data_IF_223779156010
#
_entry.id   IF_223779156010
#
_cell.length_a   1.000
_cell.length_b   1.000
_cell.length_c   1.000
_cell.angle_alpha   90.00
_cell.angle_beta   90.00
_cell.angle_gamma   90.00
#
_symmetry.space_group_name_H-M   'P 1'
#
loop_
_entity.id
_entity.type
_entity.pdbx_description
1 polymer ?
#
# COMPACT_ATOMS: atom_id res chain seq x y z
N UNK A 1 -53.08 -79.89 25.82
CA UNK A 1 -51.46 -79.21 25.94
C UNK A 1 -51.91 -77.93 25.45
N UNK A 2 -51.61 -76.73 26.02
CA UNK A 2 -51.60 -75.47 25.25
C UNK A 2 -50.12 -74.65 25.37
N UNK A 3 -49.55 -74.52 24.36
CA UNK A 3 -48.06 -74.01 24.29
C UNK A 3 -48.53 -72.54 24.02
N UNK A 4 -48.30 -71.54 24.86
CA UNK A 4 -48.31 -70.10 24.43
C UNK A 4 -46.74 -69.60 23.06
N UNK A 5 -46.95 -69.45 22.58
CA UNK A 5 -45.56 -68.83 22.01
C UNK A 5 -45.81 -67.78 21.69
N UNK A 6 -44.85 -66.66 22.80
CA UNK A 6 -44.88 -65.13 22.76
C UNK A 6 -43.52 -65.11 21.32
N UNK A 7 -43.94 -64.40 20.23
CA UNK A 7 -42.67 -63.92 19.61
C UNK A 7 -42.89 -61.96 19.61
N UNK A 8 -41.59 -62.21 20.30
CA UNK A 8 -41.42 -60.28 20.33
C UNK A 8 -40.75 -59.70 18.76
N UNK A 9 -41.89 -58.88 18.90
CA UNK A 9 -40.93 -58.04 17.55
C UNK A 9 -40.02 -57.05 17.80
N UNK A 10 -39.16 -57.06 17.53
CA UNK A 10 -38.08 -56.11 17.92
C UNK A 10 -38.03 -54.68 17.77
N UNK A 11 -37.65 -53.79 18.72
CA UNK A 11 -37.72 -52.38 19.38
C UNK A 11 -37.35 -51.48 17.79
N UNK A 12 -36.71 -51.80 16.59
CA UNK A 12 -36.26 -51.44 16.09
C UNK A 12 -36.97 -49.46 15.20
N UNK A 13 -38.14 -49.62 15.68
CA UNK A 13 -38.43 -48.26 15.44
C UNK A 13 -37.89 -47.28 16.59
N UNK A 14 -37.79 -47.43 17.23
CA UNK A 14 -37.68 -46.33 18.48
C UNK A 14 -36.21 -46.36 18.63
N UNK A 15 -35.27 -46.84 17.86
CA UNK A 15 -33.70 -46.75 17.83
C UNK A 15 -33.79 -45.82 16.72
N UNK A 16 -34.76 -45.93 15.49
CA UNK A 16 -34.37 -45.62 13.79
C UNK A 16 -34.93 -43.94 14.65
N UNK A 17 -35.96 -43.74 15.07
CA UNK A 17 -36.46 -42.61 15.79
C UNK A 17 -35.51 -41.65 15.97
N UNK A 18 -34.69 -42.50 16.92
CA UNK A 18 -33.59 -41.82 18.44
C UNK A 18 -32.21 -41.17 17.32
N UNK A 19 -32.58 -42.33 16.52
CA UNK A 19 -31.08 -41.96 15.04
C UNK A 19 -31.46 -40.98 14.57
N UNK A 20 -33.00 -40.77 13.72
CA UNK A 20 -32.95 -39.41 13.30
C UNK A 20 -33.31 -38.41 13.67
N UNK A 21 -34.03 -38.44 15.14
CA UNK A 21 -33.95 -36.84 16.13
C UNK A 21 -32.41 -36.24 16.67
N UNK A 22 -31.63 -37.53 16.38
CA UNK A 22 -30.10 -36.75 17.36
C UNK A 22 -29.27 -36.67 15.90
N UNK A 23 -29.40 -36.92 14.57
CA UNK A 23 -29.03 -36.49 13.59
C UNK A 23 -29.33 -34.93 12.70
N UNK A 24 -30.37 -34.74 13.35
CA UNK A 24 -31.69 -33.72 13.03
C UNK A 24 -31.19 -32.77 13.95
N UNK A 25 -30.94 -33.18 15.34
CA UNK A 25 -30.13 -31.66 16.36
C UNK A 25 -28.81 -31.54 15.81
N UNK A 26 -27.70 -32.65 15.31
CA UNK A 26 -26.95 -32.15 15.33
C UNK A 26 -26.48 -31.52 13.81
N UNK A 27 -27.74 -31.64 12.31
CA UNK A 27 -27.82 -30.94 12.09
C UNK A 27 -28.00 -29.51 12.23
N UNK A 28 -29.16 -29.60 13.35
CA UNK A 28 -29.62 -28.06 13.43
C UNK A 28 -28.62 -27.41 14.53
N UNK A 29 -27.47 -28.28 15.17
CA UNK A 29 -26.54 -27.79 16.05
C UNK A 29 -25.18 -27.36 15.21
N UNK A 30 -25.10 -27.97 14.13
CA UNK A 30 -24.24 -27.43 12.84
C UNK A 30 -24.49 -26.00 12.27
N UNK A 31 -25.22 -25.46 12.28
CA UNK A 31 -26.45 -24.24 12.23
C UNK A 31 -25.61 -22.92 12.76
N UNK A 32 -24.90 -22.45 12.31
CA UNK A 32 -23.90 -21.08 13.13
C UNK A 32 -25.29 -20.52 13.36
N UNK A 33 -25.22 -19.50 15.11
CA UNK A 33 -26.16 -19.17 15.19
C UNK A 33 -25.88 -17.88 16.04
N UNK A 34 -26.22 -16.19 15.85
CA UNK A 34 -25.70 -15.49 16.81
C UNK A 34 -26.03 -15.43 18.23
N UNK A 35 -26.77 -16.44 18.45
CA UNK A 35 -26.87 -16.62 20.17
C UNK A 35 -26.05 -17.69 21.04
N UNK A 36 -25.56 -18.04 20.34
CA UNK A 36 -24.63 -20.01 21.21
C UNK A 36 -23.14 -19.92 20.29
N UNK A 37 -22.21 -19.67 21.12
CA UNK A 37 -20.98 -19.94 20.89
C UNK A 37 -20.65 -21.49 20.76
N UNK A 38 -20.79 -21.76 19.36
CA UNK A 38 -20.47 -23.15 18.54
C UNK A 38 -18.50 -23.13 18.08
N UNK A 39 -18.51 -24.71 18.71
CA UNK A 39 -16.71 -24.97 18.22
C UNK A 39 -16.73 -25.45 17.02
N UNK A 40 -17.83 -25.35 15.77
CA UNK A 40 -17.23 -25.39 14.64
C UNK A 40 -16.75 -24.33 13.80
N UNK A 41 -16.68 -23.18 14.14
CA UNK A 41 -16.83 -21.82 13.58
C UNK A 41 -14.73 -22.26 13.32
N UNK A 42 -14.71 -22.74 14.26
CA UNK A 42 -12.80 -23.14 13.97
C UNK A 42 -12.36 -24.84 13.64
N UNK A 43 -13.05 -25.09 13.28
CA UNK A 43 -12.77 -27.23 13.02
C UNK A 43 -12.93 -27.22 11.22
N UNK A 44 -12.27 -28.00 11.17
CA UNK A 44 -11.83 -28.46 9.75
C UNK A 44 -12.97 -29.21 9.71
N UNK A 45 -13.63 -28.95 8.12
CA UNK A 45 -14.67 -29.71 7.37
C UNK A 45 -14.29 -31.15 7.33
N UNK A 46 -15.41 -32.20 7.49
CA UNK A 46 -14.79 -33.38 7.66
C UNK A 46 -14.45 -34.36 6.13
N UNK A 47 -14.63 -33.35 5.03
CA UNK A 47 -14.52 -33.81 3.88
C UNK A 47 -13.07 -33.28 3.07
N UNK A 48 -12.14 -32.33 4.16
CA UNK A 48 -10.82 -31.97 3.62
C UNK A 48 -9.65 -33.10 4.79
N UNK A 49 -10.37 -34.07 5.36
CA UNK A 49 -9.19 -35.14 6.14
C UNK A 49 -8.87 -35.69 4.67
N UNK A 50 -7.83 -36.18 4.83
CA UNK A 50 -6.49 -36.92 3.80
C UNK A 50 -6.23 -36.33 2.50
N UNK A 51 -6.92 -34.92 2.70
CA UNK A 51 -6.66 -34.25 1.33
C UNK A 51 -4.56 -33.62 1.85
N UNK A 52 -3.88 -33.91 0.56
CA UNK A 52 -2.27 -33.62 0.60
C UNK A 52 -2.42 -32.25 1.36
N UNK A 53 -2.11 -31.69 2.40
CA UNK A 53 -1.00 -31.09 2.70
C UNK A 53 0.18 -29.74 2.15
N UNK A 54 -0.08 -28.62 1.66
CA UNK A 54 1.20 -27.88 0.63
C UNK A 54 2.50 -28.13 1.81
N UNK A 55 3.60 -28.74 0.95
CA UNK A 55 4.49 -28.59 1.79
C UNK A 55 5.36 -27.30 2.17
N UNK A 56 6.08 -26.94 3.32
CA UNK A 56 6.80 -25.50 3.32
C UNK A 56 7.54 -25.11 2.20
N UNK A 57 8.27 -26.13 1.79
CA UNK A 57 9.21 -25.33 0.62
C UNK A 57 8.19 -25.14 -0.37
N UNK A 58 7.46 -25.65 -0.89
CA UNK A 58 6.73 -25.23 -2.12
C UNK A 58 5.59 -24.24 -1.81
N UNK A 59 5.73 -23.70 -0.51
CA UNK A 59 4.93 -22.58 0.06
C UNK A 59 5.77 -21.39 -0.02
N UNK A 60 6.76 -21.31 0.36
CA UNK A 60 8.14 -20.90 0.70
C UNK A 60 8.31 -20.26 -0.82
N UNK A 61 8.59 -21.17 -2.22
CA UNK A 61 8.65 -20.70 -3.69
C UNK A 61 7.89 -19.91 -3.91
N UNK A 62 6.19 -20.72 -4.28
CA UNK A 62 4.92 -19.93 -4.08
C UNK A 62 5.55 -18.13 -3.89
N UNK A 63 5.50 -18.13 -2.55
CA UNK A 63 5.48 -16.57 -1.73
C UNK A 63 6.79 -15.93 -2.80
N UNK A 64 7.99 -16.24 -3.46
CA UNK A 64 9.00 -15.85 -3.68
C UNK A 64 9.05 -15.51 -5.24
N UNK A 65 8.16 -16.52 -5.78
CA UNK A 65 7.58 -16.50 -7.05
C UNK A 65 6.75 -15.35 -7.35
N UNK A 66 5.65 -14.97 -6.45
CA UNK A 66 4.64 -13.80 -5.89
C UNK A 66 4.88 -12.90 -5.40
N UNK A 67 6.34 -13.00 -4.87
CA UNK A 67 7.05 -11.51 -4.61
C UNK A 67 8.13 -10.91 -5.90
N UNK A 68 8.06 -11.72 -6.60
CA UNK A 68 9.47 -11.45 -8.06
C UNK A 68 8.05 -10.68 -8.90
N UNK A 69 6.75 -11.53 -9.12
CA UNK A 69 5.81 -10.76 -9.64
C UNK A 69 5.39 -9.21 -9.68
N UNK A 70 5.09 -8.78 -7.84
CA UNK A 70 4.71 -8.03 -7.36
C UNK A 70 5.85 -7.02 -7.64
N UNK A 71 7.37 -7.44 -7.13
CA UNK A 71 8.70 -6.48 -7.56
C UNK A 71 8.32 -5.99 -8.90
N UNK A 72 8.08 -7.05 -10.73
CA UNK A 72 7.94 -6.53 -11.67
C UNK A 72 6.68 -5.14 -11.60
N UNK A 73 5.63 -5.72 -11.32
CA UNK A 73 4.35 -4.65 -11.29
C UNK A 73 4.60 -3.81 -10.60
N UNK A 74 5.42 -3.34 -9.32
CA UNK A 74 5.26 -2.02 -8.87
C UNK A 74 6.20 -1.30 -9.55
N UNK A 75 6.88 -1.56 -10.56
CA UNK A 75 7.95 -1.03 -11.30
C UNK A 75 7.10 -0.77 -12.79
N UNK A 76 5.95 -0.96 -12.95
CA UNK A 76 4.77 -0.94 -14.00
C UNK A 76 3.37 0.51 -13.89
N UNK A 77 3.81 1.21 -15.02
CA UNK A 77 2.80 1.93 -15.01
C UNK A 77 1.09 2.07 -14.75
N UNK A 78 0.41 2.71 -14.44
CA UNK A 78 -1.29 2.72 -14.36
C UNK A 78 -1.81 1.79 -15.59
N UNK A 79 -1.50 1.93 -16.26
CA UNK A 79 -1.71 1.09 -17.76
C UNK A 79 -1.74 -0.19 -17.54
N UNK A 80 -0.29 -0.40 -17.23
CA UNK A 80 -0.23 -2.35 -16.65
C UNK A 80 -1.02 -2.84 -15.94
N UNK A 81 -1.40 -1.74 -14.95
CA UNK A 81 -2.18 -2.31 -13.95
C UNK A 81 -3.90 -2.81 -14.85
N UNK A 82 -4.68 -1.99 -15.58
CA UNK A 82 -5.67 -2.26 -16.15
C UNK A 82 -5.50 -3.33 -17.29
N UNK A 83 -4.33 -3.70 -17.62
CA UNK A 83 -4.10 -4.97 -18.71
C UNK A 83 -3.77 -6.31 -17.80
N UNK A 84 -3.25 -6.16 -16.48
CA UNK A 84 -3.30 -7.35 -15.59
C UNK A 84 -4.80 -7.48 -14.57
N UNK A 85 -4.69 -6.77 -14.66
CA UNK A 85 -6.62 -6.67 -13.89
C UNK A 85 -7.63 -7.44 -15.58
N UNK A 86 -7.47 -6.93 -16.23
CA UNK A 86 -7.78 -7.64 -17.48
C UNK A 86 -7.82 -8.81 -17.88
N UNK A 87 -6.45 -9.30 -17.61
CA UNK A 87 -5.84 -10.77 -17.82
C UNK A 87 -6.44 -11.81 -16.30
N UNK A 88 -6.73 -11.02 -15.09
CA UNK A 88 -7.40 -11.96 -14.24
C UNK A 88 -8.50 -12.06 -14.27
N UNK A 89 -9.43 -11.35 -15.01
CA UNK A 89 -10.82 -11.03 -14.86
C UNK A 89 -10.80 -12.00 -16.16
N UNK A 90 -10.15 -12.36 -17.31
CA UNK A 90 -10.24 -12.93 -18.69
C UNK A 90 -10.19 -14.45 -17.93
N UNK A 91 -9.38 -14.82 -16.93
CA UNK A 91 -8.32 -16.12 -16.19
C UNK A 91 -9.84 -16.29 -15.66
N UNK A 92 -10.30 -15.40 -14.91
CA UNK A 92 -11.79 -16.22 -14.25
C UNK A 92 -12.63 -16.49 -14.89
N UNK A 93 -12.98 -16.25 -16.39
CA UNK A 93 -13.95 -16.44 -17.02
C UNK A 93 -13.97 -18.33 -17.63
N UNK A 94 -12.28 -19.07 -17.82
CA UNK A 94 -12.12 -19.81 -18.19
C UNK A 94 -12.58 -20.69 -17.05
N UNK A 95 -12.74 -20.15 -15.61
CA UNK A 95 -13.34 -20.78 -14.59
C UNK A 95 -14.89 -21.11 -14.22
N UNK A 96 -15.37 -19.88 -14.82
CA UNK A 96 -17.35 -19.80 -15.24
C UNK A 96 -17.67 -20.40 -15.99
N UNK A 97 -16.95 -20.93 -17.17
CA UNK A 97 -17.07 -21.63 -17.92
C UNK A 97 -17.42 -23.26 -17.31
N UNK A 98 -15.89 -23.63 -16.85
CA UNK A 98 -16.08 -24.79 -15.95
C UNK A 98 -17.36 -25.47 -15.45
N UNK A 99 -17.72 -23.74 -14.33
CA UNK A 99 -19.08 -24.00 -13.54
C UNK A 99 -20.39 -24.08 -13.84
N UNK A 100 -19.85 -24.38 -15.22
CA UNK A 100 -21.04 -24.22 -16.20
C UNK A 100 -22.35 -22.63 -16.11
N UNK A 101 -21.95 -21.83 -15.58
CA UNK A 101 -22.43 -20.66 -15.42
C UNK A 101 -22.92 -19.55 -16.85
N UNK A 102 -23.99 -19.05 -16.15
CA UNK A 102 -24.40 -18.35 -17.64
C UNK A 102 -23.50 -17.85 -18.80
N UNK A 103 -23.90 -18.05 -19.93
CA UNK A 103 -23.04 -17.46 -21.40
C UNK A 103 -22.93 -15.99 -20.96
N UNK A 104 -24.35 -15.55 -20.85
CA UNK A 104 -24.11 -13.72 -20.93
C UNK A 104 -22.88 -13.49 -19.92
N UNK A 105 -23.30 -13.93 -19.16
CA UNK A 105 -21.67 -12.98 -17.63
C UNK A 105 -20.94 -13.23 -18.11
N UNK A 106 -20.37 -14.94 -18.63
CA UNK A 106 -19.19 -14.65 -19.25
C UNK A 106 -18.54 -14.03 -20.21
N UNK A 107 -19.91 -14.06 -21.38
CA UNK A 107 -19.55 -12.91 -22.55
C UNK A 107 -19.64 -11.31 -21.90
N UNK A 108 -20.01 -10.91 -21.25
CA UNK A 108 -20.43 -9.76 -20.28
C UNK A 108 -18.47 -9.40 -19.71
N UNK A 109 -18.18 -10.11 -18.92
CA UNK A 109 -17.02 -9.81 -18.08
C UNK A 109 -15.71 -10.17 -18.97
N UNK A 110 -15.82 -10.95 -19.94
CA UNK A 110 -14.85 -10.79 -21.55
C UNK A 110 -14.99 -9.66 -21.90
N UNK A 111 -16.15 -9.04 -22.34
CA UNK A 111 -16.37 -7.64 -22.92
C UNK A 111 -15.82 -6.38 -22.04
N UNK A 112 -15.89 -6.38 -20.82
CA UNK A 112 -15.08 -5.77 -20.13
C UNK A 112 -13.85 -6.14 -20.17
N UNK A 113 -12.97 -6.85 -19.72
CA UNK A 113 -11.80 -7.28 -19.42
C UNK A 113 -11.34 -6.80 -21.15
N UNK A 114 -11.66 -7.34 -22.38
CA UNK A 114 -11.15 -6.65 -23.45
C UNK A 114 -11.24 -5.17 -23.22
N UNK A 115 -11.94 -4.65 -22.75
CA UNK A 115 -12.06 -2.86 -22.95
C UNK A 115 -11.07 -2.43 -22.16
N UNK A 116 -11.07 -2.77 -20.50
CA UNK A 116 -9.81 -2.65 -20.26
C UNK A 116 -8.54 -2.45 -20.42
N UNK A 117 -8.56 -4.01 -21.34
CA UNK A 117 -6.95 -4.16 -22.10
C UNK A 117 -6.64 -2.93 -23.03
N UNK A 118 -7.77 -3.11 -23.89
CA UNK A 118 -7.91 -1.87 -24.44
C UNK A 118 -7.79 -0.10 -24.12
N UNK A 119 -8.37 -0.05 -23.34
CA UNK A 119 -7.97 1.22 -22.30
C UNK A 119 -6.58 1.27 -22.07
N UNK A 120 -6.17 0.22 -21.17
CA UNK A 120 -4.46 0.28 -20.92
C UNK A 120 -3.23 0.24 -21.96
N UNK A 121 -3.52 -0.92 -23.17
CA UNK A 121 -2.96 -0.49 -23.64
C UNK A 121 -2.87 0.46 -24.79
N UNK A 122 -4.32 0.96 -25.16
CA UNK A 122 -4.47 2.53 -26.09
C UNK A 122 -3.68 3.21 -25.13
N UNK A 123 -4.70 3.66 -24.06
CA UNK A 123 -4.26 4.85 -23.67
C UNK A 123 -2.78 5.04 -22.84
N UNK A 124 -1.96 3.72 -22.80
CA UNK A 124 -0.41 4.04 -22.78
C UNK A 124 0.41 4.29 -23.54
N UNK A 125 -0.05 4.46 -25.03
CA UNK A 125 0.19 5.27 -25.88
C UNK A 125 -0.12 6.78 -26.68
N UNK A 126 -1.04 6.70 -25.89
CA UNK A 126 -2.30 8.49 -25.90
C UNK A 126 -2.37 8.98 -24.44
N UNK A 127 -1.38 9.90 -23.59
CA UNK A 127 -1.52 10.23 -22.37
C UNK A 127 -2.73 11.07 -22.42
N UNK A 128 -3.60 11.24 -23.33
CA UNK A 128 -4.92 12.31 -23.61
C UNK A 128 -5.98 11.62 -23.34
N UNK A 129 -6.25 10.43 -23.27
CA UNK A 129 -8.19 9.90 -22.67
C UNK A 129 -8.52 10.14 -21.53
N UNK A 130 -7.36 10.07 -20.23
CA UNK A 130 -8.11 10.18 -18.54
C UNK A 130 -8.48 10.75 -18.49
N UNK A 131 -8.48 12.29 -18.87
CA UNK A 131 -9.50 13.14 -18.68
C UNK A 131 -11.15 13.12 -18.43
N UNK A 132 -11.51 11.71 -18.15
CA UNK A 132 -13.19 11.44 -18.01
C UNK A 132 -13.48 11.60 -16.29
N UNK A 133 -13.49 13.15 -16.18
CA UNK A 133 -14.71 13.21 -15.35
C UNK A 133 -14.39 12.57 -14.14
N UNK A 134 -13.60 12.57 -13.43
CA UNK A 134 -13.75 12.39 -12.05
C UNK A 134 -15.18 13.27 -10.96
N UNK A 135 -15.78 12.71 -10.64
CA UNK A 135 -17.64 13.40 -10.06
C UNK A 135 -17.09 14.00 -9.20
N UNK A 136 -17.35 15.71 -9.22
CA UNK A 136 -17.46 16.30 -8.11
C UNK A 136 -16.80 16.12 -6.62
N UNK A 137 -15.80 16.67 -6.44
CA UNK A 137 -15.63 17.48 -4.69
C UNK A 137 -15.11 18.53 -5.20
N UNK A 138 -15.27 19.33 -4.98
CA UNK A 138 -14.49 20.95 -5.15
C UNK A 138 -13.26 20.83 -4.49
N UNK A 139 -12.29 20.57 -5.02
CA UNK A 139 -11.28 21.07 -5.32
C UNK A 139 -10.52 21.48 -6.32
N UNK A 140 -10.53 22.93 -6.62
CA UNK A 140 -9.92 23.56 -7.67
C UNK A 140 -8.31 23.45 -7.53
N UNK A 141 -8.07 22.44 -8.08
CA UNK A 141 -6.40 22.95 -7.86
C UNK A 141 -5.85 22.83 -9.12
N UNK A 142 -6.02 23.90 -9.96
CA UNK A 142 -4.93 24.55 -11.29
C UNK A 142 -4.12 25.14 -10.84
N UNK A 143 -2.47 24.06 -11.00
CA UNK A 143 -1.50 24.64 -11.28
C UNK A 143 -1.10 23.21 -12.00
N UNK A 144 -0.84 23.81 -13.35
CA UNK A 144 -0.23 22.80 -14.13
C UNK A 144 1.33 23.24 -14.09
N UNK A 145 1.75 22.42 -13.12
CA UNK A 145 3.33 22.14 -13.04
C UNK A 145 3.53 21.48 -14.06
N UNK A 146 4.37 22.17 -15.11
CA UNK A 146 4.78 21.31 -16.28
C UNK A 146 6.27 20.50 -16.02
N UNK A 147 5.92 19.36 -14.83
CA UNK A 147 7.84 18.35 -14.59
C UNK A 147 8.21 18.12 -15.57
N UNK A 148 9.27 18.60 -15.83
CA UNK A 148 9.98 18.50 -16.90
C UNK A 148 10.74 16.88 -16.41
N UNK A 149 11.03 15.75 -17.11
CA UNK A 149 11.08 14.62 -16.68
C UNK A 149 12.22 14.44 -15.71
N UNK A 150 12.04 14.12 -14.19
CA UNK A 150 12.32 14.33 -13.19
C UNK A 150 12.28 13.17 -12.63
N UNK A 151 13.74 12.70 -12.27
CA UNK A 151 13.65 11.54 -11.73
C UNK A 151 12.54 10.60 -10.79
N UNK A 152 11.86 9.95 -10.20
CA UNK A 152 10.85 9.33 -9.89
C UNK A 152 11.09 9.55 -8.19
N UNK A 153 12.27 9.69 -8.14
CA UNK A 153 12.45 9.99 -6.77
C UNK A 153 12.34 11.31 -5.77
N UNK A 154 12.84 12.58 -7.00
CA UNK A 154 12.24 13.85 -7.42
C UNK A 154 10.97 13.84 -6.77
N UNK A 155 10.14 13.24 -8.03
CA UNK A 155 8.71 13.46 -8.19
C UNK A 155 8.07 13.00 -7.02
N UNK A 156 8.31 11.82 -6.40
CA UNK A 156 7.65 11.74 -4.95
C UNK A 156 7.77 12.28 -3.99
N UNK A 157 9.44 12.56 -3.85
CA UNK A 157 9.93 13.73 -2.77
C UNK A 157 8.93 15.47 -3.07
N UNK A 158 9.05 15.15 -4.08
CA UNK A 158 8.32 16.84 -4.14
C UNK A 158 6.44 16.81 -4.10
N UNK A 159 6.04 15.27 -4.48
CA UNK A 159 4.55 15.20 -4.34
C UNK A 159 3.84 14.80 -2.82
N UNK A 160 4.98 14.51 -1.65
CA UNK A 160 5.37 14.32 -0.49
C UNK A 160 5.13 15.71 0.09
N UNK A 161 6.32 16.60 -0.30
CA UNK A 161 6.69 17.41 0.18
C UNK A 161 5.35 18.71 -0.06
N UNK A 162 4.78 19.20 -1.06
CA UNK A 162 3.54 19.85 -1.17
C UNK A 162 2.33 19.42 -0.17
N UNK A 163 2.42 18.13 -0.88
CA UNK A 163 0.62 17.37 0.50
C UNK A 163 1.71 17.90 1.71
N UNK A 164 2.72 17.64 2.44
CA UNK A 164 2.41 18.35 3.69
C UNK A 164 1.97 19.73 3.89
N UNK A 165 2.86 21.04 3.18
CA UNK A 165 2.47 22.17 3.28
C UNK A 165 1.27 22.68 2.90
N UNK A 166 0.53 21.87 1.93
CA UNK A 166 -1.02 21.96 1.80
C UNK A 166 -1.89 21.76 2.80
N UNK A 167 -1.49 20.83 3.95
CA UNK A 167 -2.18 20.44 5.29
C UNK A 167 -1.98 21.69 5.97
N UNK A 168 -0.57 22.19 6.05
CA UNK A 168 -0.49 23.18 6.67
C UNK A 168 -1.36 24.76 5.92
N UNK A 169 -0.67 24.86 4.92
CA UNK A 169 -1.75 25.96 4.09
C UNK A 169 -3.10 25.76 4.40
N UNK A 170 -4.23 25.05 4.63
CA UNK A 170 -5.49 24.50 5.26
C UNK A 170 -5.41 25.02 6.34
N UNK A 171 -4.85 24.87 7.32
CA UNK A 171 -5.19 24.99 8.30
C UNK A 171 -4.90 25.81 8.95
N UNK A 172 -3.79 27.14 8.16
CA UNK A 172 -3.81 28.26 8.47
C UNK A 172 -4.91 29.26 8.23
N UNK A 173 -5.27 28.64 6.97
CA UNK A 173 -6.93 29.67 6.22
C UNK A 173 -8.20 29.24 7.31
N UNK A 174 -8.36 27.96 7.99
CA UNK A 174 -9.37 27.98 8.79
C UNK A 174 -8.66 28.24 9.85
N UNK A 175 -7.90 28.89 10.72
CA UNK A 175 -7.02 29.32 11.89
C UNK A 175 -7.00 28.38 12.71
N UNK A 176 -7.07 26.88 12.06
CA UNK A 176 -6.85 25.37 12.91
C UNK A 176 -5.14 25.54 13.35
N UNK A 177 -4.33 25.93 13.05
CA UNK A 177 -3.18 25.54 12.76
C UNK A 177 -2.67 25.08 14.38
N UNK A 178 -2.10 24.07 14.74
CA UNK A 178 -1.51 23.25 16.17
C UNK A 178 -0.45 23.78 16.45
N UNK A 179 0.09 24.54 15.93
CA UNK A 179 1.14 25.12 16.51
C UNK A 179 1.36 26.46 17.52
N UNK A 180 2.09 26.62 18.36
CA UNK A 180 2.46 27.94 19.71
C UNK A 180 2.40 29.26 18.63
N UNK A 181 1.89 29.54 17.54
CA UNK A 181 1.44 30.86 16.94
C UNK A 181 -0.28 31.42 17.18
N UNK A 182 -0.24 32.29 17.97
CA UNK A 182 -1.04 33.14 18.51
C UNK A 182 -1.84 34.31 17.56
N UNK A 183 -0.88 34.93 16.73
CA UNK A 183 -1.24 35.77 15.40
C UNK A 183 -0.76 34.92 14.10
N UNK A 184 -2.08 35.60 12.83
CA UNK A 184 -1.95 34.72 11.98
C UNK A 184 -0.32 35.23 10.93
N UNK A 185 0.09 36.57 11.24
CA UNK A 185 1.42 36.59 10.66
C UNK A 185 2.26 35.95 10.92
N UNK A 186 1.98 35.32 12.29
CA UNK A 186 3.43 34.51 13.23
C UNK A 186 3.33 33.24 12.81
N UNK A 187 2.35 32.60 12.49
CA UNK A 187 2.07 31.40 11.54
C UNK A 187 2.33 30.87 10.50
N UNK A 188 2.18 31.88 9.33
CA UNK A 188 2.72 32.27 8.02
C UNK A 188 4.04 32.46 8.28
N UNK A 189 4.61 33.01 9.23
CA UNK A 189 5.96 33.28 9.10
C UNK A 189 6.60 31.89 9.27
N UNK A 190 6.21 31.57 10.32
CA UNK A 190 6.99 29.91 11.07
C UNK A 190 6.62 29.11 9.83
N UNK A 191 5.24 28.74 9.26
CA UNK A 191 5.09 27.65 7.98
C UNK A 191 6.29 28.15 6.56
N UNK A 192 6.24 29.69 6.51
CA UNK A 192 6.86 29.77 5.30
C UNK A 192 8.27 29.56 5.19
N UNK A 193 9.25 29.98 6.56
CA UNK A 193 10.26 29.71 7.05
C UNK A 193 10.74 28.19 6.83
N UNK A 194 9.97 27.28 7.61
CA UNK A 194 10.03 25.90 7.18
C UNK A 194 10.30 25.00 5.79
N UNK A 195 9.02 25.91 5.17
CA UNK A 195 8.93 25.55 3.76
C UNK A 195 10.03 25.92 2.76
N UNK A 196 10.80 27.05 2.77
CA UNK A 196 12.09 27.42 2.22
C UNK A 196 12.91 26.35 2.67
N UNK A 197 12.99 26.34 3.93
CA UNK A 197 14.36 25.42 4.48
C UNK A 197 14.17 24.18 4.01
N UNK A 198 13.06 23.75 3.58
CA UNK A 198 12.78 22.34 3.19
C UNK A 198 13.12 22.25 1.29
N UNK A 199 12.99 23.20 0.86
CA UNK A 199 13.23 23.17 -0.56
C UNK A 199 14.56 22.88 -1.26
N UNK A 200 15.61 23.21 -1.01
CA UNK A 200 16.74 22.11 -0.98
C UNK A 200 16.93 20.83 -1.14
N UNK A 201 15.74 20.70 -0.50
CA UNK A 201 16.05 19.02 0.28
C UNK A 201 15.77 17.85 -1.02
N UNK A 202 14.43 18.58 -1.84
CA UNK A 202 13.93 18.18 -3.09
C UNK A 202 14.41 17.90 -4.53
N UNK A 203 16.07 18.02 -4.25
CA UNK A 203 17.29 18.30 -5.60
C UNK A 203 16.70 18.69 -7.17
N UNK A 204 15.70 19.96 -6.95
CA UNK A 204 15.03 20.38 -7.75
C UNK A 204 15.85 21.96 -8.42
N UNK A 205 15.41 22.24 -9.78
CA UNK A 205 15.81 23.30 -10.23
C UNK A 205 15.66 25.01 -9.44
N UNK A 206 16.07 25.57 -9.73
CA UNK A 206 16.35 27.05 -8.60
C UNK A 206 14.33 27.76 -9.01
N UNK A 207 14.18 27.88 -10.28
CA UNK A 207 13.09 28.08 -11.14
C UNK A 207 12.02 27.33 -10.47
N UNK A 208 11.91 26.80 -10.44
CA UNK A 208 10.59 25.52 -10.05
C UNK A 208 10.36 25.21 -8.17
N UNK A 209 11.65 25.72 -7.62
CA UNK A 209 11.67 26.02 -6.39
C UNK A 209 10.99 27.27 -6.16
N UNK A 210 11.36 28.75 -7.05
CA UNK A 210 10.72 29.93 -7.59
C UNK A 210 9.21 29.78 -7.56
N UNK A 211 9.18 28.74 -8.19
CA UNK A 211 7.05 28.67 -8.54
C UNK A 211 6.76 28.37 -6.77
N UNK A 212 6.75 27.18 -6.28
CA UNK A 212 6.55 26.81 -5.18
C UNK A 212 6.60 27.68 -4.39
N UNK A 213 7.41 28.58 -4.23
CA UNK A 213 7.13 29.54 -3.07
C UNK A 213 6.68 30.58 -3.57
N UNK A 214 6.31 30.98 -5.07
CA UNK A 214 5.16 32.29 -5.49
C UNK A 214 3.95 31.79 -4.84
N UNK A 215 3.31 30.48 -5.32
CA UNK A 215 2.66 29.85 -5.22
C UNK A 215 1.94 29.92 -3.51
N UNK A 216 3.06 29.46 -2.63
CA UNK A 216 2.90 29.61 -1.31
C UNK A 216 2.69 31.08 -0.73
N UNK A 217 3.24 32.23 -1.39
CA UNK A 217 2.76 33.45 -0.96
C UNK A 217 1.27 34.06 -1.31
N UNK A 218 1.22 33.20 -2.75
CA UNK A 218 -0.50 33.79 -3.37
C UNK A 218 -1.23 33.55 -2.16
N UNK A 219 -1.38 31.97 -1.55
CA UNK A 219 -2.02 31.57 -0.68
C UNK A 219 -2.13 32.84 0.87
N UNK A 220 -1.02 33.27 0.97
CA UNK A 220 -0.88 33.75 2.24
C UNK A 220 -1.46 35.04 1.86
N UNK A 221 -1.65 35.66 0.73
CA UNK A 221 -1.95 37.09 0.33
C UNK A 221 -3.79 37.24 0.41
N UNK A 222 -4.31 36.34 0.36
CA UNK A 222 -5.55 36.55 0.93
C UNK A 222 -6.14 36.50 2.48
N UNK A 223 -5.50 36.03 3.54
CA UNK A 223 -5.30 36.26 4.51
C UNK A 223 -4.72 37.17 5.31
N UNK A 224 -3.61 37.62 5.08
CA UNK A 224 -2.74 38.99 5.45
C UNK A 224 -3.67 40.13 4.97
N UNK A 225 -2.78 41.32 6.13
CA UNK A 225 -2.98 42.62 5.35
C UNK A 225 -1.81 43.19 4.35
N UNK A 226 -1.88 43.85 3.44
CA UNK A 226 -1.52 44.76 2.50
C UNK A 226 0.46 44.72 3.13
N UNK A 227 0.47 45.30 4.46
CA UNK A 227 1.77 45.48 4.97
C UNK A 227 2.25 44.53 5.93
N UNK A 228 1.80 43.52 6.18
CA UNK A 228 2.14 41.91 6.79
C UNK A 228 2.36 41.07 6.01
N UNK A 229 1.56 41.06 4.08
CA UNK A 229 1.93 40.54 3.42
C UNK A 229 3.52 40.69 2.94
N UNK A 230 3.45 41.83 1.93
CA UNK A 230 4.82 42.72 2.23
C UNK A 230 6.44 42.33 3.12
N UNK A 231 5.92 42.14 4.35
CA UNK A 231 7.21 42.27 6.03
C UNK A 231 7.41 40.37 4.96
N UNK A 232 6.39 39.78 4.86
CA UNK A 232 6.45 37.94 4.91
C UNK A 232 7.46 37.77 3.69
N UNK A 233 6.84 38.20 2.34
CA UNK A 233 6.97 38.63 1.02
C UNK A 233 8.67 38.40 1.36
N UNK A 234 9.09 39.53 1.71
CA UNK A 234 10.44 40.46 1.76
C UNK A 234 11.31 39.44 2.71
N UNK A 235 11.03 38.50 3.54
CA UNK A 235 11.71 37.82 4.65
C UNK A 235 11.90 36.65 3.67
N UNK A 236 10.79 35.79 3.48
CA UNK A 236 11.21 34.70 2.58
C UNK A 236 11.71 34.84 1.30
N UNK A 237 11.37 35.56 0.51
CA UNK A 237 12.42 35.47 -0.56
C UNK A 237 14.14 36.01 -0.30
N UNK A 238 14.25 36.94 0.71
CA UNK A 238 15.70 36.71 1.23
C UNK A 238 16.12 35.97 1.60
N UNK A 239 15.13 34.74 2.46
CA UNK A 239 15.85 33.20 2.88
C UNK A 239 16.31 32.68 1.25
N UNK A 240 15.04 32.21 1.14
CA UNK A 240 15.42 31.94 -0.52
C UNK A 240 16.23 32.24 -1.63
N UNK A 241 16.85 33.31 -1.51
CA UNK A 241 17.94 33.69 -2.33
C UNK A 241 19.50 33.20 -1.18
N UNK A 242 19.38 33.03 0.03
CA UNK A 242 20.42 32.60 0.48
C UNK A 242 20.84 30.94 0.48
N UNK A 243 19.54 30.77 -0.30
CA UNK A 243 19.70 29.11 -0.11
C UNK A 243 20.53 28.71 -1.36
N UNK A 244 21.53 27.88 -1.61
CA UNK A 244 22.09 27.24 -2.61
C UNK A 244 20.93 26.37 -3.44
N UNK A 245 20.28 26.51 -4.29
CA UNK A 245 19.99 25.29 -5.57
C UNK A 245 20.61 25.28 -6.82
N UNK A 246 20.59 23.82 -7.49
CA UNK A 246 21.22 23.51 -8.64
C UNK A 246 20.80 24.66 -9.52
N UNK A 247 22.11 25.54 -9.67
CA UNK A 247 22.01 26.45 -10.87
C UNK A 247 21.96 26.05 -12.39
N UNK A 248 20.92 26.27 -13.84
CA UNK A 248 21.50 25.79 -14.97
C UNK A 248 22.54 26.74 -15.12
N UNK A 249 23.81 26.09 -15.28
CA UNK A 249 24.73 27.07 -16.56
C UNK A 249 23.90 27.14 -17.72
N UNK A 250 23.94 28.80 -17.89
CA UNK A 250 23.78 29.21 -19.38
C UNK A 250 23.48 31.03 -19.09
N UNK A 251 25.18 31.27 -18.90
CA UNK A 251 25.59 32.97 -19.57
C UNK A 251 26.33 32.96 -19.54
N UNK A 252 27.11 32.57 -20.87
CA UNK A 252 27.84 33.19 -21.65
C UNK A 252 27.40 34.28 -22.45
N UNK A 253 28.18 36.10 -22.01
CA UNK A 253 28.65 36.61 -23.19
C UNK A 253 29.76 37.93 -22.22
N UNK A 254 30.68 37.72 -23.23
CA UNK A 254 31.82 39.15 -22.38
C UNK A 254 31.33 39.98 -22.02
N UNK A 255 32.23 40.92 -20.97
CA UNK A 255 33.34 42.33 -21.41
C UNK A 255 34.03 41.82 -20.93
N UNK A 256 35.70 41.91 -21.72
CA UNK A 256 37.01 42.64 -21.61
C UNK A 256 36.90 43.59 -20.50
N UNK A 257 37.90 43.40 -19.35
CA UNK A 257 38.09 44.49 -19.06
C UNK A 257 39.42 43.91 -18.30
N UNK A 258 40.98 44.12 -19.37
CA UNK A 258 42.05 43.88 -19.14
C UNK A 258 42.56 44.84 -17.74
N UNK A 259 43.25 43.93 -16.81
CA UNK A 259 45.04 44.42 -16.21
C UNK A 259 45.22 43.16 -15.84
N UNK A 260 46.55 42.57 -15.93
CA UNK A 260 47.75 41.51 -15.58
C UNK A 260 48.53 42.40 -14.51
N UNK A 261 49.51 41.71 -14.31
CA UNK A 261 49.25 40.83 -12.84
C UNK A 261 50.36 41.31 -11.94
N UNK A 262 50.40 40.81 -10.37
CA UNK A 262 51.89 40.36 -9.89
C UNK A 262 51.43 40.97 -8.65
N UNK A 263 51.85 39.24 -7.53
CA UNK A 263 52.64 39.37 -6.26
C UNK A 263 52.54 39.71 -5.11
N UNK A 264 52.51 39.16 -4.23
CA UNK A 264 53.12 38.90 -2.88
C UNK A 264 52.54 39.95 -2.02
N UNK A 265 51.82 39.19 -0.68
CA UNK A 265 52.15 39.30 0.75
C UNK A 265 51.26 38.75 2.02
N UNK A 266 50.84 37.27 1.88
CA UNK A 266 51.58 37.20 3.91
C UNK A 266 51.14 38.00 4.96
N UNK A 267 50.03 37.83 5.68
CA UNK A 267 50.33 38.21 7.18
C UNK A 267 48.80 37.56 7.54
N UNK A 268 49.26 36.92 8.71
CA UNK A 268 48.84 36.71 10.21
C UNK A 268 46.96 36.19 10.37
N UNK A 269 47.08 35.51 10.86
CA UNK A 269 46.17 35.17 12.18
C UNK A 269 46.90 35.86 13.61
N UNK A 270 46.29 35.84 14.86
CA UNK A 270 45.88 35.61 16.03
C UNK A 270 44.36 35.33 16.35
N UNK A 271 43.74 34.55 16.76
CA UNK A 271 42.68 34.14 17.27
C UNK A 271 42.38 34.95 18.97
N UNK A 272 41.34 34.77 19.54
CA UNK A 272 41.13 34.24 20.96
C UNK A 272 39.64 33.94 21.25
N UNK A 273 39.62 33.06 22.31
CA UNK A 273 38.41 32.47 22.57
C UNK A 273 37.40 33.25 23.72
N UNK A 274 35.96 32.57 23.38
CA UNK A 274 35.44 31.93 24.88
C UNK A 274 34.21 31.06 24.47
N UNK A 275 34.45 29.55 25.03
CA UNK A 275 33.83 28.53 25.70
C UNK A 275 33.04 29.30 26.85
N UNK A 276 31.69 28.48 27.69
CA UNK A 276 31.09 27.27 27.65
C UNK A 276 29.57 27.41 27.60
N UNK A 277 28.80 26.33 27.17
CA UNK A 277 29.36 25.22 28.17
C UNK A 277 28.03 23.91 27.49
N UNK A 278 28.49 22.54 27.49
CA UNK A 278 27.84 21.39 27.56
C UNK A 278 26.76 21.06 27.38
N UNK A 279 25.87 19.90 26.70
CA UNK A 279 25.42 18.63 27.47
C UNK A 279 25.14 18.09 26.10
N UNK A 280 26.09 16.60 26.25
CA UNK A 280 26.03 15.78 24.95
C UNK A 280 25.50 14.54 25.71
N UNK A 281 24.39 14.01 24.81
CA UNK A 281 23.90 12.41 25.01
C UNK A 281 23.77 11.77 23.63
N UNK A 282 25.13 11.30 23.42
CA UNK A 282 24.61 9.95 22.20
C UNK A 282 24.00 9.12 22.62
N UNK A 283 22.95 8.64 22.43
CA UNK A 283 22.16 6.96 21.76
C UNK A 283 23.10 6.52 20.64
N UNK A 284 23.57 5.45 20.92
CA UNK A 284 24.34 4.92 19.75
C UNK A 284 23.66 4.25 18.99
N UNK A 285 22.82 4.31 18.51
CA UNK A 285 21.49 3.92 17.54
C UNK A 285 21.41 4.50 16.74
N UNK A 286 22.42 4.40 15.82
CA UNK A 286 22.07 5.39 14.65
C UNK A 286 21.25 6.02 13.57
N UNK A 287 21.42 7.47 13.07
CA UNK A 287 20.52 7.48 12.11
C UNK A 287 20.14 6.52 10.61
N UNK A 288 21.60 5.80 10.74
CA UNK A 288 21.31 5.10 9.60
C UNK A 288 20.38 3.76 9.97
N UNK A 289 20.00 3.33 10.94
CA UNK A 289 18.86 2.02 11.08
C UNK A 289 17.31 2.50 10.64
N UNK A 290 17.03 3.99 11.06
CA UNK A 290 15.80 4.45 10.86
C UNK A 290 15.82 5.47 9.61
N UNK A 291 16.92 5.70 9.11
CA UNK A 291 16.82 6.13 7.61
C UNK A 291 16.42 4.75 6.35
N UNK A 292 17.06 3.78 6.89
CA UNK A 292 17.09 2.43 6.19
C UNK A 292 15.46 1.83 6.35
N UNK A 293 15.15 1.88 7.57
CA UNK A 293 13.90 1.90 7.79
C UNK A 293 12.78 3.04 7.14
N UNK A 294 12.93 4.20 7.29
CA UNK A 294 12.03 5.31 6.37
C UNK A 294 12.68 4.78 5.03
N UNK A 295 13.44 4.19 4.47
CA UNK A 295 14.09 4.26 3.02
C UNK A 295 13.20 3.12 2.66
N UNK A 296 13.31 1.45 3.71
CA UNK A 296 12.16 1.07 3.48
C UNK A 296 10.48 0.48 3.45
N UNK A 297 10.36 1.38 4.43
CA UNK A 297 8.91 2.09 4.49
C UNK A 297 7.92 3.30 3.15
N UNK A 298 9.36 3.67 2.87
CA UNK A 298 8.64 4.92 1.60
C UNK A 298 8.71 3.64 0.17
N UNK A 299 9.82 2.85 0.05
CA UNK A 299 9.58 1.68 -1.28
C UNK A 299 8.74 0.94 -0.94
N UNK A 300 8.33 0.24 0.50
CA UNK A 300 7.61 -1.06 1.04
C UNK A 300 6.14 0.12 0.68
N UNK A 301 6.07 1.28 0.99
CA UNK A 301 4.82 2.20 0.73
C UNK A 301 4.18 1.82 -0.31
N UNK A 302 4.46 1.83 -1.22
CA UNK A 302 3.78 1.78 -3.15
C UNK A 302 4.20 -0.07 -3.39
N UNK A 303 4.93 -0.30 -2.73
CA UNK A 303 5.31 -2.09 -3.61
C UNK A 303 4.46 -2.55 -2.00
N UNK A 304 3.78 -2.21 -0.68
CA UNK A 304 3.08 -2.73 0.06
C UNK A 304 1.49 -2.83 -0.50
N UNK A 305 1.15 -1.64 -0.97
CA UNK A 305 -0.12 -1.53 -1.74
C UNK A 305 -0.20 -2.21 -2.75
N UNK A 306 0.74 -2.54 -3.84
CA UNK A 306 0.79 -2.85 -5.14
C UNK A 306 0.45 -4.90 -4.66
N UNK A 307 1.59 -4.74 -3.17
CA UNK A 307 1.53 -6.35 -3.48
C UNK A 307 0.10 -7.01 -2.25
N UNK A 308 -0.44 -5.93 -1.64
CA UNK A 308 -1.81 -6.24 -1.14
C UNK A 308 -3.25 -6.53 -2.57
N UNK A 309 -3.09 -5.60 -3.55
CA UNK A 309 -4.06 -5.67 -4.86
C UNK A 309 -3.67 -7.06 -5.34
N UNK A 310 -2.32 -7.12 -4.99
CA UNK A 310 -1.95 -8.51 -6.12
C UNK A 310 -2.65 -9.76 -5.61
N UNK A 311 -1.75 -9.86 -4.04
CA UNK A 311 -2.72 -10.88 -3.40
C UNK A 311 -3.92 -10.95 -3.22
N UNK A 312 -4.21 -10.04 -3.27
CA UNK A 312 -5.89 -9.86 -2.55
C UNK A 312 -6.89 -10.15 -3.86
N UNK A 313 -6.27 -9.65 -4.87
CA UNK A 313 -6.61 -10.09 -6.24
C UNK A 313 -6.91 -11.65 -7.20
N UNK A 314 -5.75 -12.12 -7.25
CA UNK A 314 -5.02 -13.26 -7.59
C UNK A 314 -6.36 -14.03 -6.59
N UNK A 315 -6.18 -13.96 -5.20
CA UNK A 315 -6.65 -15.28 -4.44
C UNK A 315 -8.21 -14.98 -4.88
N UNK A 316 -8.64 -13.51 -4.49
CA UNK A 316 -10.18 -13.75 -4.77
C UNK A 316 -10.84 -13.91 -6.03
N UNK A 317 -10.16 -13.72 -7.07
CA UNK A 317 -10.14 -13.96 -8.48
C UNK A 317 -10.51 -15.60 -8.91
N UNK A 318 -8.78 -16.23 -8.56
CA UNK A 318 -8.35 -17.33 -8.54
C UNK A 318 -9.32 -18.36 -7.37
N UNK A 319 -9.77 -17.82 -6.39
CA UNK A 319 -10.93 -19.00 -5.65
C UNK A 319 -9.63 -19.71 -4.71
N UNK A 320 -8.80 -18.51 -4.12
CA UNK A 320 -7.60 -19.11 -3.13
C UNK A 320 -6.39 -19.36 -4.13
N UNK A 321 -5.62 -18.67 -5.02
CA UNK A 321 -4.17 -19.47 -5.69
C UNK A 321 -3.51 -17.65 -6.57
N UNK A 322 -2.61 -17.82 -5.94
CA UNK A 322 -1.48 -16.62 -6.73
C UNK A 322 -1.40 -17.16 -7.75
N UNK A 323 -0.49 -16.63 -8.67
CA UNK A 323 0.15 -16.72 -9.91
C UNK A 323 1.05 -18.03 -9.27
N UNK A 324 2.09 -17.70 -8.29
CA UNK A 324 2.96 -18.62 -8.03
C UNK A 324 2.51 -19.92 -7.64
N UNK A 325 1.38 -19.33 -6.50
CA UNK A 325 0.89 -20.71 -6.08
C UNK A 325 -0.13 -21.91 -7.09
N UNK A 326 -0.64 -21.18 -8.28
CA UNK A 326 -1.13 -21.58 -9.23
C UNK A 326 0.05 -22.56 -10.38
N UNK A 327 1.49 -22.27 -10.01
CA UNK A 327 2.66 -22.93 -11.06
C UNK A 327 2.97 -23.88 -9.59
N UNK A 328 3.12 -24.19 -8.76
CA UNK A 328 3.42 -24.90 -8.11
C UNK A 328 2.37 -25.94 -7.67
N UNK A 329 0.78 -25.93 -7.75
CA UNK A 329 -0.01 -26.75 -8.16
C UNK A 329 -0.64 -26.95 -6.70
N UNK A 330 -0.57 -25.43 -5.71
CA UNK A 330 -0.99 -25.45 -4.54
C UNK A 330 -2.34 -24.64 -4.57
N UNK A 331 -3.31 -24.50 -3.67
CA UNK A 331 -4.34 -24.02 -3.42
C UNK A 331 -4.60 -23.29 -2.18
N UNK A 332 -5.54 -22.53 -1.40
CA UNK A 332 -5.67 -22.23 -0.21
C UNK A 332 -7.31 -21.94 -0.01
N UNK A 333 -7.86 -22.89 0.69
CA UNK A 333 -9.16 -22.86 1.07
C UNK A 333 -9.25 -22.99 2.68
N UNK A 334 -10.56 -22.37 2.86
CA UNK A 334 -10.90 -21.95 3.98
C UNK A 334 -11.24 -23.42 4.84
N UNK A 335 -11.49 -22.95 6.36
CA UNK A 335 -11.81 -24.35 6.97
C UNK A 335 -12.84 -25.21 6.87
N UNK A 336 -13.70 -24.32 6.51
CA UNK A 336 -15.54 -25.41 5.58
C UNK A 336 -14.71 -25.29 4.44
N UNK A 337 -13.44 -25.38 3.73
CA UNK A 337 -14.05 -25.85 2.39
C UNK A 337 -14.07 -24.85 1.25
N UNK A 338 -14.71 -23.68 1.80
CA UNK A 338 -15.49 -22.84 0.47
C UNK A 338 -13.99 -22.31 0.36
N UNK A 339 -14.26 -21.48 -0.88
CA UNK A 339 -13.20 -20.47 -1.47
C UNK A 339 -13.02 -18.98 -0.53
N UNK A 340 -11.86 -18.48 -0.81
CA UNK A 340 -12.50 -17.02 -0.21
C UNK A 340 -12.63 -15.91 -0.92
N UNK A 341 -13.37 -14.91 -0.78
CA UNK A 341 -14.28 -13.90 -0.88
C UNK A 341 -12.86 -12.67 -1.01
N UNK A 342 -13.11 -11.68 -1.55
CA UNK A 342 -11.87 -10.60 -1.60
C UNK A 342 -11.63 -9.75 -0.13
N UNK A 343 -12.56 -9.72 0.59
CA UNK A 343 -12.30 -9.44 1.97
C UNK A 343 -11.68 -10.65 2.82
N UNK A 344 -11.85 -11.53 2.86
CA UNK A 344 -11.00 -12.26 3.23
C UNK A 344 -9.77 -12.88 3.23
N UNK A 345 -9.53 -12.74 1.97
CA UNK A 345 -8.32 -12.75 1.55
C UNK A 345 -7.67 -11.39 1.46
N UNK A 346 -8.03 -10.55 1.48
CA UNK A 346 -7.31 -8.97 1.94
C UNK A 346 -6.90 -9.34 3.61
N UNK A 347 -7.79 -9.67 4.54
CA UNK A 347 -7.41 -10.36 5.83
C UNK A 347 -6.18 -11.16 5.91
N UNK A 348 -6.33 -12.31 5.17
CA UNK A 348 -5.53 -13.28 4.96
C UNK A 348 -3.79 -12.83 4.78
N UNK A 349 -4.03 -11.75 3.69
CA UNK A 349 -2.97 -10.68 3.02
C UNK A 349 -2.30 -10.11 4.49
N UNK A 350 -3.23 -9.52 4.94
CA UNK A 350 -3.13 -8.56 6.21
C UNK A 350 -1.97 -9.68 7.42
N UNK A 351 -2.49 -10.75 7.55
CA UNK A 351 -1.58 -12.09 8.13
C UNK A 351 0.05 -12.01 7.84
N UNK A 352 0.51 -11.62 6.86
CA UNK A 352 1.80 -11.52 6.39
C UNK A 352 2.43 -10.48 6.79
N UNK A 353 1.74 -9.61 7.31
CA UNK A 353 2.34 -8.55 8.05
C UNK A 353 2.47 -8.67 9.16
N UNK A 354 1.49 -9.93 10.33
CA UNK A 354 1.65 -10.04 11.79
C UNK A 354 2.89 -11.26 11.66
N UNK A 355 3.01 -11.95 10.40
CA UNK A 355 4.06 -12.84 10.07
C UNK A 355 5.97 -12.09 10.05
N UNK A 356 5.90 -11.01 9.70
CA UNK A 356 7.01 -10.18 9.63
C UNK A 356 7.32 -9.63 11.10
N UNK A 357 5.89 -9.19 11.71
CA UNK A 357 5.61 -8.69 13.08
C UNK A 357 6.58 -9.42 14.23
N UNK A 358 6.15 -10.28 14.07
CA UNK A 358 6.63 -11.69 14.79
C UNK A 358 7.89 -12.16 14.62
N UNK A 359 9.08 -11.76 13.54
CA UNK A 359 10.18 -11.74 13.53
C UNK A 359 10.13 -13.20 12.58
N UNK A 360 9.42 -13.28 11.61
CA UNK A 360 9.40 -14.33 10.95
C UNK A 360 8.75 -15.95 11.35
N UNK A 361 8.50 -15.87 12.96
CA UNK A 361 8.41 -16.99 13.93
C UNK A 361 6.71 -17.70 13.06
N UNK A 362 6.10 -16.43 12.96
CA UNK A 362 4.65 -17.04 12.54
C UNK A 362 4.92 -17.40 11.29
N UNK A 363 5.93 -16.81 10.06
CA UNK A 363 5.67 -18.26 8.92
C UNK A 363 6.33 -19.84 9.11
N UNK A 364 7.41 -19.56 10.38
CA UNK A 364 8.01 -20.75 10.51
C UNK A 364 7.25 -21.58 11.16
N UNK A 365 5.69 -21.58 11.58
CA UNK A 365 5.04 -22.65 12.51
C UNK A 365 4.59 -23.61 11.67
N UNK A 366 4.56 -23.48 10.20
CA UNK A 366 4.79 -24.28 9.04
C UNK A 366 5.53 -25.57 9.49
N UNK A 367 6.13 -25.75 10.06
CA UNK A 367 7.30 -27.10 10.45
C UNK A 367 6.57 -27.90 11.21
N UNK A 368 6.32 -27.15 12.56
CA UNK A 368 5.75 -28.25 13.32
C UNK A 368 4.20 -28.08 13.79
N UNK A 369 3.51 -27.06 12.91
CA UNK A 369 1.57 -26.97 13.38
C UNK A 369 0.91 -28.36 12.25
N UNK A 370 0.54 -29.40 13.27
CA UNK A 370 0.09 -30.30 12.43
C UNK A 370 -0.61 -30.45 11.13
N UNK A 371 -1.49 -29.33 10.62
CA UNK A 371 -2.47 -28.88 9.71
C UNK A 371 -1.39 -27.50 8.97
N UNK A 372 0.10 -28.18 9.02
CA UNK A 372 1.18 -26.83 8.39
C UNK A 372 0.30 -25.34 8.14
N UNK A 373 -0.25 -25.00 9.33
CA UNK A 373 -0.58 -23.78 9.15
C UNK A 373 0.56 -22.49 9.65
N UNK A 374 0.29 -21.61 9.00
CA UNK A 374 1.44 -20.26 9.47
C UNK A 374 0.57 -19.43 10.16
N UNK A 375 0.97 -19.02 10.67
CA UNK A 375 0.09 -17.26 11.15
C UNK A 375 -1.09 -16.77 10.65
N UNK A 376 -0.70 -16.11 9.15
CA UNK A 376 -2.04 -16.00 8.17
C UNK A 376 -2.87 -16.61 7.88
N UNK A 377 -2.48 -18.34 8.19
CA UNK A 377 -3.02 -19.27 7.87
C UNK A 377 -4.47 -19.57 8.54
N UNK A 378 -3.91 -19.28 10.03
CA UNK A 378 -4.82 -18.96 11.38
C UNK A 378 -5.50 -18.39 11.13
N UNK A 379 -5.20 -17.09 11.44
CA UNK A 379 -5.82 -15.82 11.27
C UNK A 379 -7.27 -15.66 10.53
N UNK A 380 -6.90 -15.98 9.56
CA UNK A 380 -7.98 -16.32 8.27
C UNK A 380 -8.66 -17.86 8.84
N UNK A 381 -8.30 -18.89 9.18
CA UNK A 381 -9.27 -19.99 9.45
C UNK A 381 -8.71 -20.23 7.79
N UNK A 382 -7.81 -20.63 7.08
CA UNK A 382 -7.51 -21.08 6.17
C UNK A 382 -6.36 -22.58 5.90
N UNK A 383 -6.76 -23.37 5.31
CA UNK A 383 -5.29 -24.32 4.48
C UNK A 383 -4.87 -24.18 3.38
N UNK A 384 -3.37 -24.91 3.41
CA UNK A 384 -2.87 -24.64 1.82
C UNK A 384 -2.70 -26.42 1.65
N UNK A 385 -3.94 -26.25 0.60
CA UNK A 385 -3.83 -28.29 -0.17
C UNK A 385 -3.17 -28.28 -1.41
N UNK A 386 -2.40 -29.63 -1.28
CA UNK A 386 -1.91 -29.60 -2.69
C UNK A 386 -2.89 -30.02 -3.40
N UNK A 387 -2.93 -29.86 -5.02
CA UNK A 387 -4.06 -29.61 -6.26
C UNK A 387 -3.26 -31.54 -6.59
N UNK A 388 -3.79 -31.98 -6.74
CA UNK A 388 -3.78 -33.53 -7.42
C UNK A 388 -4.30 -33.43 -8.42
N UNK A 389 -3.87 -33.14 -9.67
CA UNK A 389 -4.69 -33.32 -10.96
C UNK A 389 -4.97 -34.52 -11.31
#
# INVERSE_FOLDING_TARGET
MEKSNILSEPNNTKLDRIAESNEQRQEKQRKETRSIVTPYAFEVAPFLFGTPLASPIRRAMALLIDLLFVAILSGVSGNALAVFVAGLLWMSTRRLKRENRSSRLIYGIRAGALSLFLLGFLGGVNDQFFNLESPDQNVQTSSDLNFEETDAKTAIAVTLFTAKYLIDINALNEGTFEGDCELPFHCWQLVGEEFVEGLPSLDIKASTAGEMLSEFLQNAEQQLSDVEYQALEMNLKTLFETKKFKQSENESINQDVLTDPQNIEEVLEPGLETSPENKQQSSFLDHSVIKWMQGIVSDLGLGFGWAAFYFTATMGLLKGQTIGKKILGIKVIKLDGSALNLWESFGRYGGYGAGLATGLMGFLQVFWDPNRQAIQDKISETLVIRKID
#
